data_IF_390819949614
#
_entry.id   IF_390819949614
#
_cell.length_a   1.000
_cell.length_b   1.000
_cell.length_c   1.000
_cell.angle_alpha   90.00
_cell.angle_beta   90.00
_cell.angle_gamma   90.00
#
_symmetry.space_group_name_H-M   'P 1'
#
loop_
_entity.id
_entity.type
_entity.pdbx_description
1 polymer ?
#
# COMPACT_ATOMS: atom_id res chain seq x y z
N UNK A 1 14.93 -11.58 8.99
CA UNK A 1 14.65 -10.62 10.09
C UNK A 1 15.35 -9.22 10.21
N UNK A 2 16.88 -9.74 10.64
CA UNK A 2 17.82 -8.75 10.93
C UNK A 2 17.59 -6.88 10.34
N UNK A 3 17.43 -7.61 8.90
CA UNK A 3 17.59 -6.77 7.42
C UNK A 3 16.13 -6.33 7.61
N UNK A 4 15.22 -6.67 7.54
CA UNK A 4 13.65 -6.04 8.23
C UNK A 4 13.70 -5.07 9.35
N UNK A 5 14.00 -5.50 10.63
CA UNK A 5 14.18 -4.67 11.11
C UNK A 5 15.06 -3.20 11.11
N UNK A 6 16.06 -3.37 10.40
CA UNK A 6 16.67 -2.73 10.02
C UNK A 6 16.31 -1.59 9.14
N UNK A 7 15.58 -1.52 8.39
CA UNK A 7 14.83 -1.26 7.56
C UNK A 7 13.73 -0.46 8.18
N UNK A 8 12.61 -0.90 8.97
CA UNK A 8 11.55 -0.15 9.66
C UNK A 8 12.53 0.47 10.49
N UNK A 9 13.24 0.50 11.30
CA UNK A 9 14.03 1.28 12.14
C UNK A 9 14.48 2.70 11.18
N UNK A 10 15.16 2.15 10.40
CA UNK A 10 15.90 3.84 9.30
C UNK A 10 14.66 4.37 8.67
N UNK A 11 13.88 3.78 8.24
CA UNK A 11 12.59 4.09 7.58
C UNK A 11 11.59 4.91 8.26
N UNK A 12 11.46 4.88 9.79
CA UNK A 12 10.24 5.61 10.74
C UNK A 12 11.60 6.67 11.03
N UNK A 13 12.56 6.50 11.34
CA UNK A 13 13.35 7.90 12.06
C UNK A 13 13.64 8.46 11.28
N UNK A 14 13.91 7.86 9.77
CA UNK A 14 14.19 9.29 8.70
C UNK A 14 13.03 10.03 8.57
N UNK A 15 11.92 9.44 8.54
CA UNK A 15 10.34 9.99 7.80
C UNK A 15 10.28 10.72 9.18
N UNK A 16 10.21 10.18 10.35
CA UNK A 16 9.36 10.99 11.66
C UNK A 16 9.99 12.32 11.74
N UNK A 17 11.79 11.82 11.45
CA UNK A 17 12.54 13.31 11.83
C UNK A 17 12.22 14.46 10.91
N UNK A 18 12.23 13.77 9.65
CA UNK A 18 12.02 14.91 8.54
C UNK A 18 10.59 15.16 8.43
N UNK A 19 9.55 15.04 8.84
CA UNK A 19 8.01 15.05 9.03
C UNK A 19 7.80 16.43 10.25
N UNK A 20 8.60 16.19 11.46
CA UNK A 20 8.74 16.46 12.69
C UNK A 20 9.41 17.94 12.38
N UNK A 21 10.10 17.76 11.87
CA UNK A 21 11.31 19.46 11.66
C UNK A 21 10.88 20.13 10.34
N UNK A 22 9.91 19.59 9.67
CA UNK A 22 9.19 20.15 8.58
C UNK A 22 7.97 20.72 9.14
N UNK A 23 7.10 20.15 10.00
CA UNK A 23 6.02 21.03 10.76
C UNK A 23 6.09 21.95 12.30
N UNK A 24 7.61 21.58 12.57
CA UNK A 24 8.23 22.93 13.48
C UNK A 24 8.48 24.42 12.51
N UNK A 25 9.30 23.65 11.62
CA UNK A 25 9.28 25.16 10.23
C UNK A 25 8.05 25.69 10.35
N UNK A 26 7.07 24.91 10.02
CA UNK A 26 5.90 25.91 9.27
C UNK A 26 4.87 26.35 10.87
N UNK A 27 4.85 25.73 11.65
CA UNK A 27 4.74 26.28 12.71
C UNK A 27 5.39 27.70 13.52
N UNK A 28 6.38 28.33 13.33
CA UNK A 28 7.28 29.11 13.85
C UNK A 28 6.75 30.32 12.82
N UNK A 29 6.41 30.33 11.93
CA UNK A 29 6.19 31.27 10.72
C UNK A 29 4.58 31.63 10.93
N UNK A 30 3.98 32.63 11.73
CA UNK A 30 3.15 33.34 11.62
C UNK A 30 2.31 33.94 10.31
N UNK A 31 3.02 33.65 9.55
CA UNK A 31 2.55 34.05 8.10
C UNK A 31 3.08 33.22 6.97
N UNK A 32 2.55 32.16 5.88
CA UNK A 32 3.38 31.62 4.69
C UNK A 32 3.28 33.00 3.62
N UNK A 33 4.77 32.62 3.99
CA UNK A 33 5.41 33.68 2.70
C UNK A 33 5.49 33.00 1.40
N UNK A 34 5.52 33.13 0.21
CA UNK A 34 5.30 31.80 -0.61
C UNK A 34 6.77 31.39 -1.19
N UNK A 35 8.10 32.16 -0.27
CA UNK A 35 9.10 31.81 -0.41
C UNK A 35 9.41 30.29 0.73
N UNK A 36 8.51 30.25 2.03
CA UNK A 36 8.48 28.79 2.83
C UNK A 36 7.92 27.52 2.35
N UNK A 37 7.09 27.38 1.49
CA UNK A 37 6.56 26.72 0.53
C UNK A 37 7.18 25.31 0.33
N UNK A 38 8.66 26.01 -0.74
CA UNK A 38 9.33 25.04 -1.26
C UNK A 38 10.42 24.74 -0.34
N UNK A 39 10.89 25.02 0.97
CA UNK A 39 11.83 24.65 1.89
C UNK A 39 11.24 23.92 2.87
N UNK A 40 9.94 23.99 3.24
CA UNK A 40 9.34 23.36 4.10
C UNK A 40 8.91 21.73 3.21
N UNK A 41 8.42 22.27 1.91
CA UNK A 41 8.16 20.99 1.41
C UNK A 41 9.27 20.02 0.74
N UNK A 42 10.50 20.37 0.93
CA UNK A 42 11.32 19.58 0.23
C UNK A 42 11.74 18.75 1.51
N UNK A 43 12.23 18.84 3.49
CA UNK A 43 11.99 17.67 3.92
C UNK A 43 10.73 16.75 3.67
N UNK A 44 9.35 17.65 4.20
CA UNK A 44 8.66 16.26 3.80
C UNK A 44 8.23 15.22 2.61
N UNK A 45 8.78 15.48 1.59
CA UNK A 45 9.19 14.85 0.46
C UNK A 45 9.84 13.57 0.76
N UNK A 46 11.24 14.68 1.24
CA UNK A 46 12.17 13.23 1.63
C UNK A 46 11.81 12.30 2.61
N UNK A 47 10.57 12.78 3.57
CA UNK A 47 10.66 11.74 4.82
C UNK A 47 9.57 11.50 3.85
N UNK A 48 9.04 11.38 2.91
CA UNK A 48 7.82 10.19 2.38
C UNK A 48 8.46 9.36 1.47
N UNK A 49 9.66 9.39 1.05
CA UNK A 49 10.54 9.19 -0.05
C UNK A 49 11.80 8.10 0.65
N UNK A 50 11.99 8.40 2.30
CA UNK A 50 12.89 7.07 2.99
C UNK A 50 12.28 5.79 2.75
N UNK A 51 11.39 5.35 2.54
CA UNK A 51 11.26 3.97 2.67
C UNK A 51 11.81 3.36 1.18
N UNK A 52 11.77 4.02 -0.33
CA UNK A 52 12.65 4.00 -1.54
C UNK A 52 14.07 3.91 -0.98
N UNK A 53 14.35 4.93 -0.33
CA UNK A 53 16.19 5.40 -0.01
C UNK A 53 16.55 4.26 0.49
N UNK A 54 15.97 4.28 1.62
CA UNK A 54 16.47 3.12 2.31
C UNK A 54 16.41 1.79 2.15
N UNK A 55 15.50 1.23 1.57
CA UNK A 55 15.70 -0.19 0.77
C UNK A 55 16.74 -0.23 -0.66
N UNK A 56 16.77 0.73 -1.31
CA UNK A 56 17.89 0.81 -2.62
C UNK A 56 19.45 0.84 -1.62
N UNK A 57 19.11 1.79 -0.45
CA UNK A 57 20.60 1.38 0.31
C UNK A 57 20.87 0.23 0.98
N UNK A 58 19.99 -0.06 1.67
CA UNK A 58 20.21 -1.64 1.93
C UNK A 58 20.40 -2.97 1.36
N UNK A 59 19.82 -2.42 -0.37
CA UNK A 59 19.94 -3.63 -1.48
C UNK A 59 21.03 -3.80 -1.92
N UNK A 60 21.72 -1.97 -2.47
CA UNK A 60 22.96 -1.57 -2.75
C UNK A 60 24.32 -2.16 -1.91
N UNK A 61 23.65 -2.51 -0.09
CA UNK A 61 24.69 -2.96 0.85
C UNK A 61 25.09 -4.54 0.55
N UNK A 62 23.54 -5.10 0.13
CA UNK A 62 23.42 -6.24 0.63
C UNK A 62 24.08 -7.06 -0.57
N UNK A 63 23.52 -6.87 -1.31
CA UNK A 63 23.49 -7.18 -3.07
C UNK A 63 23.87 -6.44 -4.67
N UNK A 64 24.75 -5.71 -4.01
CA UNK A 64 25.40 -4.68 -4.88
C UNK A 64 24.53 -4.25 -5.80
N UNK A 65 24.99 -3.77 -7.01
CA UNK A 65 24.27 -3.22 -8.73
C UNK A 65 23.77 -3.82 -8.76
N UNK A 66 23.28 -5.56 -9.05
CA UNK A 66 22.46 -6.32 -9.80
C UNK A 66 21.32 -6.19 -8.96
N UNK A 67 21.21 -6.16 -7.90
CA UNK A 67 20.19 -6.40 -6.70
C UNK A 67 19.38 -5.23 -6.95
N UNK A 68 20.38 -4.19 -6.36
CA UNK A 68 19.47 -2.87 -6.89
C UNK A 68 18.91 -2.87 -8.23
N UNK A 69 19.18 -2.97 -9.17
CA UNK A 69 18.54 -2.85 -10.54
C UNK A 69 17.52 -3.74 -11.04
N UNK A 70 17.78 -5.02 -9.88
CA UNK A 70 16.50 -5.78 -9.95
C UNK A 70 15.29 -5.21 -9.33
N UNK A 71 15.66 -4.56 -8.53
CA UNK A 71 14.40 -3.84 -7.59
C UNK A 71 13.46 -3.00 -8.08
N UNK A 72 14.72 -1.78 -8.62
CA UNK A 72 13.96 -0.57 -9.88
C UNK A 72 13.67 -1.20 -11.28
N UNK A 73 14.15 -2.41 -11.71
CA UNK A 73 13.16 -3.01 -12.62
C UNK A 73 11.83 -3.56 -12.35
N UNK A 74 11.22 -3.42 -11.43
CA UNK A 74 9.83 -3.85 -11.30
C UNK A 74 9.14 -2.68 -11.33
N UNK A 75 9.85 -1.63 -11.11
CA UNK A 75 9.02 -0.15 -11.51
C UNK A 75 8.58 -0.43 -12.92
N UNK A 76 9.34 -0.67 -13.41
CA UNK A 76 8.71 -0.86 -15.06
C UNK A 76 8.33 -1.91 -15.52
N UNK A 77 8.02 -2.94 -15.01
CA UNK A 77 7.55 -4.22 -15.26
C UNK A 77 6.03 -4.18 -16.07
N UNK A 78 5.59 -3.97 -16.68
CA UNK A 78 4.53 -4.23 -17.46
C UNK A 78 3.67 -5.51 -17.29
N UNK A 79 2.64 -6.11 -16.43
CA UNK A 79 2.29 -7.46 -16.29
C UNK A 79 1.62 -7.07 -17.47
N UNK A 80 1.23 -8.65 -17.94
CA UNK A 80 0.62 -8.90 -19.05
C UNK A 80 -1.39 -8.99 -18.40
N UNK A 81 -1.80 -8.61 -19.59
CA UNK A 81 -3.33 -8.69 -19.03
C UNK A 81 -4.03 -7.50 -18.43
N UNK A 82 -5.27 -6.75 -19.63
CA UNK A 82 -5.82 -5.66 -19.01
C UNK A 82 -6.27 -5.15 -17.65
N UNK A 83 -7.00 -6.45 -17.32
CA UNK A 83 -7.96 -6.68 -15.92
C UNK A 83 -7.06 -6.15 -14.88
N UNK A 84 -5.54 -6.24 -15.20
CA UNK A 84 -4.99 -5.99 -13.46
C UNK A 84 -4.97 -4.56 -13.66
N UNK A 85 -4.73 -3.77 -14.48
CA UNK A 85 -4.45 -2.39 -14.51
C UNK A 85 -6.44 -1.52 -13.96
N UNK A 86 -7.80 -2.46 -15.15
CA UNK A 86 -8.50 -1.93 -14.57
C UNK A 86 -8.63 -2.25 -12.84
N UNK A 87 -8.37 -3.16 -12.73
CA UNK A 87 -8.21 -3.58 -10.71
C UNK A 87 -7.47 -2.61 -10.30
N UNK A 88 -6.56 -2.33 -10.61
CA UNK A 88 -5.34 -1.50 -9.98
C UNK A 88 -6.44 -0.13 -9.59
N UNK A 89 -6.76 0.53 -10.66
CA UNK A 89 -7.89 1.52 -11.08
C UNK A 89 -9.08 1.55 -10.00
N UNK A 90 -9.70 1.01 -10.37
CA UNK A 90 -11.08 0.82 -10.56
C UNK A 90 -11.65 0.24 -8.51
N UNK A 91 -10.65 -0.72 -8.04
CA UNK A 91 -10.60 -0.84 -6.91
C UNK A 91 -11.60 -0.19 -5.67
N UNK A 92 -10.54 1.28 -5.47
CA UNK A 92 -11.18 2.21 -4.33
C UNK A 92 -12.55 2.91 -4.78
N UNK A 93 -12.76 2.99 -5.62
CA UNK A 93 -13.98 3.42 -6.25
C UNK A 93 -14.62 3.13 -6.37
N UNK A 94 -14.84 1.46 -6.41
CA UNK A 94 -15.91 0.93 -6.03
C UNK A 94 -16.29 0.47 -4.77
N UNK A 95 -14.93 1.04 -3.84
CA UNK A 95 -15.57 0.43 -2.31
C UNK A 95 -16.14 1.73 -2.02
N UNK A 96 -15.85 3.03 -2.26
CA UNK A 96 -16.30 4.07 -2.60
C UNK A 96 -17.96 3.83 -2.76
N UNK A 97 -17.90 3.81 -3.90
CA UNK A 97 -19.53 3.82 -4.39
C UNK A 97 -20.41 2.67 -3.47
N UNK A 98 -19.98 1.26 -3.48
CA UNK A 98 -20.74 0.71 -1.81
C UNK A 98 -20.74 1.21 -0.79
N UNK A 99 -19.60 1.86 -0.22
CA UNK A 99 -20.37 2.73 0.64
C UNK A 99 -21.55 3.99 0.46
N UNK A 100 -20.99 4.79 -0.52
CA UNK A 100 -22.47 5.62 -0.73
C UNK A 100 -24.04 4.92 -0.72
N UNK A 101 -23.76 3.65 -1.39
CA UNK A 101 -24.70 2.14 -1.21
C UNK A 101 -25.46 2.52 -0.09
N UNK A 102 -24.55 1.88 0.96
CA UNK A 102 -25.16 1.07 2.17
C UNK A 102 -25.29 2.42 3.50
N UNK A 103 -24.36 4.23 2.86
CA UNK A 103 -25.09 5.02 3.57
C UNK A 103 -26.52 5.37 3.19
N UNK A 104 -26.96 4.74 1.72
CA UNK A 104 -28.29 5.57 1.35
C UNK A 104 -29.22 4.18 2.23
N UNK A 105 -28.53 3.51 2.16
CA UNK A 105 -29.90 2.33 3.14
C UNK A 105 -29.93 2.68 4.27
N UNK A 106 -28.48 2.68 5.26
CA UNK A 106 -28.86 3.14 6.48
C UNK A 106 -29.62 4.12 6.98
N UNK A 107 -29.43 5.79 6.23
CA UNK A 107 -29.75 6.74 6.99
C UNK A 107 -30.84 7.45 5.95
N UNK A 108 -31.56 6.73 4.69
CA UNK A 108 -32.22 6.89 3.44
C UNK A 108 -31.94 8.70 3.45
N UNK A 109 -30.73 9.10 3.10
CA UNK A 109 -29.98 10.04 2.51
C UNK A 109 -28.95 9.60 1.49
N UNK A 110 -28.19 10.56 0.21
CA UNK A 110 -26.90 9.77 0.09
C UNK A 110 -26.14 10.84 0.66
N UNK A 111 -25.36 10.25 0.76
CA UNK A 111 -24.01 10.94 1.38
C UNK A 111 -23.36 12.01 0.45
N UNK A 112 -22.31 13.50 0.91
CA UNK A 112 -21.94 14.05 0.11
C UNK A 112 -21.10 13.16 -0.76
N UNK A 113 -21.16 13.83 -2.29
CA UNK A 113 -19.95 13.42 -3.10
C UNK A 113 -18.94 14.36 -3.19
N UNK A 114 -17.67 14.14 -3.63
CA UNK A 114 -16.64 14.66 -4.69
C UNK A 114 -17.13 15.37 -5.62
N UNK A 115 -16.77 16.71 -5.82
CA UNK A 115 -17.35 16.97 -7.35
C UNK A 115 -16.02 17.49 -8.09
N UNK A 116 -15.03 16.94 -8.16
CA UNK A 116 -13.99 16.38 -8.66
C UNK A 116 -14.32 15.67 -9.94
N UNK A 117 -14.09 16.31 -11.28
CA UNK A 117 -14.55 15.50 -12.64
C UNK A 117 -13.76 14.33 -13.20
N UNK A 118 -14.37 13.25 -12.87
CA UNK A 118 -13.61 11.90 -13.65
C UNK A 118 -12.20 11.84 -13.98
N UNK A 119 -12.49 13.03 -15.00
CA UNK A 119 -10.98 12.70 -15.78
C UNK A 119 -9.99 13.60 -15.24
N UNK A 120 -10.18 14.54 -14.16
CA UNK A 120 -9.12 15.12 -13.83
C UNK A 120 -8.46 14.05 -12.51
N UNK A 121 -9.49 13.23 -11.93
CA UNK A 121 -9.11 12.42 -11.24
C UNK A 121 -7.93 10.88 -12.24
N UNK A 122 -8.72 10.73 -13.88
CA UNK A 122 -7.81 9.87 -14.32
C UNK A 122 -6.13 10.46 -14.28
N UNK A 123 -6.30 11.73 -14.50
CA UNK A 123 -4.99 12.44 -15.06
C UNK A 123 -4.66 12.38 -13.89
N UNK A 124 -4.59 12.65 -12.51
CA UNK A 124 -3.96 12.72 -11.34
C UNK A 124 -3.41 11.56 -10.91
N UNK A 125 -4.15 10.52 -11.31
CA UNK A 125 -3.95 8.76 -10.96
C UNK A 125 -2.62 9.05 -12.04
N UNK A 126 -3.12 9.14 -12.86
CA UNK A 126 -1.40 8.68 -13.99
C UNK A 126 -0.22 9.94 -13.44
N UNK A 127 -0.73 10.65 -13.55
CA UNK A 127 0.23 12.36 -12.86
C UNK A 127 1.21 11.35 -12.08
N UNK A 128 0.76 11.02 -10.33
CA UNK A 128 0.91 10.83 -9.18
C UNK A 128 1.48 9.31 -9.43
N UNK A 129 1.37 8.36 -10.31
CA UNK A 129 1.28 7.15 -10.24
C UNK A 129 3.24 6.96 -9.68
N UNK A 130 4.22 8.00 -10.28
CA UNK A 130 5.59 8.10 -10.15
C UNK A 130 6.00 7.87 -9.11
N UNK A 131 5.10 8.83 -8.79
CA UNK A 131 5.54 9.49 -6.98
C UNK A 131 5.46 8.60 -5.75
N UNK A 132 4.51 7.59 -6.51
CA UNK A 132 4.26 6.56 -5.04
C UNK A 132 5.54 5.16 -5.30
N UNK A 133 6.32 5.68 -6.27
CA UNK A 133 7.52 4.76 -6.26
C UNK A 133 8.57 4.76 -4.75
N UNK A 134 8.33 6.02 -4.25
CA UNK A 134 9.26 6.41 -2.96
C UNK A 134 8.45 5.55 -1.68
N UNK A 135 7.74 5.34 -1.91
CA UNK A 135 7.01 4.46 -0.63
C UNK A 135 6.70 2.86 -1.42
N UNK A 136 6.32 2.45 -2.71
CA UNK A 136 6.26 1.33 -3.16
C UNK A 136 7.67 0.27 -3.11
N UNK A 137 8.79 0.82 -3.65
CA UNK A 137 9.59 0.40 -4.16
C UNK A 137 10.19 -0.09 -2.02
N UNK A 138 10.10 0.69 -1.14
CA UNK A 138 10.34 0.23 -0.04
C UNK A 138 9.52 -0.90 0.56
N UNK A 139 8.04 -0.52 0.68
CA UNK A 139 7.05 -1.63 1.22
C UNK A 139 6.77 -2.88 0.45
N UNK A 140 6.15 -2.83 -0.47
CA UNK A 140 5.80 -3.81 -1.50
C UNK A 140 7.35 -3.92 -2.24
N UNK A 141 8.18 -3.75 -2.77
CA UNK A 141 9.32 -4.10 -3.32
C UNK A 141 10.21 -4.85 -2.78
N UNK A 142 10.43 -4.23 -1.14
CA UNK A 142 11.45 -4.69 -0.03
C UNK A 142 11.28 -5.01 0.88
N UNK A 143 10.55 -4.57 1.86
CA UNK A 143 9.73 -5.28 2.25
C UNK A 143 8.80 -6.50 2.61
N UNK A 144 7.84 -6.44 1.78
CA UNK A 144 7.09 -7.58 1.78
C UNK A 144 6.97 -8.65 1.24
N UNK A 145 8.30 -8.85 0.64
CA UNK A 145 8.72 -10.13 -0.22
C UNK A 145 10.03 -10.63 0.83
N UNK A 146 10.28 -10.21 1.73
CA UNK A 146 11.30 -10.36 2.64
C UNK A 146 10.24 -11.13 4.05
N UNK A 147 8.97 -9.68 4.32
CA UNK A 147 8.19 -10.75 5.61
C UNK A 147 7.52 -11.85 4.95
N UNK A 148 6.95 -12.28 3.85
CA UNK A 148 6.36 -13.16 3.13
C UNK A 148 7.25 -14.15 2.85
N UNK A 149 8.43 -14.17 2.88
CA UNK A 149 9.42 -15.63 3.08
C UNK A 149 9.25 -16.17 4.53
N UNK A 150 8.93 -15.55 5.70
CA UNK A 150 9.30 -15.84 6.96
C UNK A 150 8.05 -16.23 7.45
N UNK A 151 6.44 -15.58 6.84
CA UNK A 151 5.48 -15.35 7.82
C UNK A 151 4.08 -16.13 6.44
N UNK A 152 4.49 -16.37 5.10
CA UNK A 152 3.62 -16.26 4.24
C UNK A 152 3.31 -14.42 4.01
N UNK A 153 2.33 -14.88 2.59
CA UNK A 153 2.20 -13.64 1.85
C UNK A 153 0.83 -12.89 2.48
N UNK A 154 -0.18 -13.86 3.23
CA UNK A 154 -1.51 -13.32 4.02
C UNK A 154 -1.01 -12.83 5.00
N UNK A 155 -0.26 -12.98 6.46
CA UNK A 155 0.04 -12.43 7.49
C UNK A 155 1.11 -11.55 7.53
N UNK A 156 1.62 -11.38 6.09
CA UNK A 156 3.10 -10.74 5.56
C UNK A 156 2.23 -9.25 5.44
N UNK A 157 1.18 -9.26 4.74
CA UNK A 157 0.18 -8.29 3.99
C UNK A 157 -0.46 -7.56 5.40
N UNK A 158 -0.93 -8.39 6.29
CA UNK A 158 -1.22 -7.55 7.57
C UNK A 158 -0.39 -6.85 7.91
N UNK A 159 0.74 -7.60 8.35
CA UNK A 159 1.92 -7.23 9.64
C UNK A 159 2.52 -6.25 8.61
N UNK A 160 2.43 -5.93 7.35
CA UNK A 160 3.09 -4.32 6.88
C UNK A 160 2.21 -3.58 6.43
N UNK A 161 0.43 -4.04 6.55
CA UNK A 161 -0.69 -2.66 6.42
C UNK A 161 -0.62 -2.41 8.00
N UNK A 162 -0.34 -2.72 9.12
CA UNK A 162 -0.26 -2.69 10.17
C UNK A 162 1.06 -1.49 10.74
N UNK A 163 2.05 -1.96 10.18
CA UNK A 163 3.51 -0.74 10.19
C UNK A 163 3.30 0.79 9.09
N UNK A 164 2.88 0.19 7.65
CA UNK A 164 2.66 1.18 6.69
C UNK A 164 1.32 2.46 7.26
N UNK A 165 0.56 1.81 7.73
CA UNK A 165 -0.45 2.72 8.76
C UNK A 165 0.16 3.69 9.69
N UNK A 166 0.99 2.92 10.70
CA UNK A 166 1.96 3.17 11.87
C UNK A 166 2.54 4.50 11.53
N UNK A 167 3.26 4.05 10.01
CA UNK A 167 4.46 5.09 9.88
C UNK A 167 3.60 6.45 9.36
N UNK A 168 2.49 6.89 8.98
CA UNK A 168 2.04 7.92 9.29
C UNK A 168 1.02 8.78 10.11
N UNK A 169 1.80 8.05 11.17
CA UNK A 169 0.95 8.35 12.61
C UNK A 169 1.53 10.09 12.72
N UNK A 170 2.90 10.65 12.32
CA UNK A 170 3.00 12.12 12.91
C UNK A 170 1.68 13.11 11.98
N UNK A 171 1.32 12.83 10.83
CA UNK A 171 0.83 13.36 10.45
C UNK A 171 -0.57 13.58 11.25
N UNK A 172 -1.51 12.65 12.04
CA UNK A 172 -2.32 13.32 12.72
C UNK A 172 -2.29 14.22 14.05
N UNK A 173 -1.11 14.49 13.98
CA UNK A 173 -0.29 15.49 15.15
C UNK A 173 0.30 17.27 14.12
N UNK A 174 -0.26 17.24 13.08
CA UNK A 174 0.56 18.30 12.29
C UNK A 174 -0.71 18.85 11.82
N UNK A 175 -1.03 20.18 12.40
CA UNK A 175 -2.15 20.85 11.67
C UNK A 175 -2.35 21.09 9.96
N UNK A 176 -3.31 21.58 9.60
CA UNK A 176 -2.98 21.18 8.13
C UNK A 176 -2.93 19.69 7.00
N UNK A 177 -2.48 19.34 7.96
CA UNK A 177 -2.25 17.65 7.35
C UNK A 177 -3.37 17.01 6.74
N UNK A 178 -3.08 16.31 5.58
CA UNK A 178 -4.76 15.62 5.14
C UNK A 178 -5.15 14.82 6.20
N UNK A 179 -4.34 14.22 6.94
CA UNK A 179 -4.41 13.52 8.08
C UNK A 179 -4.73 14.25 10.00
N UNK A 180 -5.15 15.22 9.67
CA UNK A 180 -5.32 16.29 10.61
C UNK A 180 -6.83 16.45 11.13
N UNK A 181 -7.08 16.10 12.36
CA UNK A 181 -8.51 15.91 12.77
C UNK A 181 -9.30 14.77 12.35
N UNK A 182 -8.21 13.54 11.76
CA UNK A 182 -8.92 12.34 11.42
C UNK A 182 -9.00 11.23 12.64
N UNK A 183 -9.25 9.88 12.52
CA UNK A 183 -9.45 8.91 13.36
C UNK A 183 -7.81 8.01 13.31
N UNK A 184 -6.92 8.37 13.86
CA UNK A 184 -6.01 7.01 13.35
C UNK A 184 -6.35 5.85 13.67
N UNK A 185 -7.32 4.92 14.94
CA UNK A 185 -7.61 3.93 15.12
C UNK A 185 -8.10 3.41 13.92
N UNK A 186 -9.33 4.44 13.28
CA UNK A 186 -10.22 4.00 11.81
C UNK A 186 -9.39 4.17 10.76
N UNK A 187 -8.18 5.02 10.42
CA UNK A 187 -7.09 4.50 8.84
C UNK A 187 -6.40 3.63 9.52
N UNK A 188 -5.67 3.38 10.71
CA UNK A 188 -5.12 2.00 10.71
C UNK A 188 -5.42 0.63 10.54
N UNK A 189 -7.17 0.43 10.60
CA UNK A 189 -8.04 -0.57 10.14
C UNK A 189 -8.16 -0.37 8.39
N UNK A 190 -8.04 0.93 7.89
CA UNK A 190 -8.87 1.00 6.58
C UNK A 190 -7.07 0.65 5.74
N UNK A 191 -5.99 1.33 6.22
CA UNK A 191 -4.53 0.43 5.44
C UNK A 191 -4.44 -0.57 5.30
N UNK A 192 -4.52 -0.93 6.72
CA UNK A 192 -3.94 -2.35 7.05
C UNK A 192 -5.25 -3.36 5.87
N UNK A 193 -6.54 -2.87 5.89
CA UNK A 193 -7.15 -3.49 4.26
C UNK A 193 -6.78 -3.10 3.38
N UNK A 194 -6.59 -2.66 3.08
CA UNK A 194 -5.90 -2.02 1.55
C UNK A 194 -4.91 -2.38 1.22
N UNK A 195 -3.71 -2.90 2.27
CA UNK A 195 -2.27 -3.40 1.94
C UNK A 195 -2.87 -5.06 1.84
N UNK A 196 -3.89 -5.46 1.91
CA UNK A 196 -4.13 -7.32 1.59
C UNK A 196 -4.13 -7.02 -0.04
N UNK A 197 -4.99 -6.30 -0.41
CA UNK A 197 -5.35 -6.51 -2.05
C UNK A 197 -4.34 -6.27 -2.51
N UNK A 198 -3.40 -4.92 -2.18
CA UNK A 198 -1.91 -4.39 -2.77
C UNK A 198 -0.83 -6.08 -3.01
N UNK A 199 -0.59 -6.58 -2.02
CA UNK A 199 -0.09 -7.78 -1.73
C UNK A 199 -0.53 -8.84 -2.93
N UNK A 200 -1.51 -8.75 -2.66
CA UNK A 200 -2.24 -9.57 -3.51
C UNK A 200 -2.12 -9.52 -5.31
N UNK A 201 -2.40 -8.16 -5.52
CA UNK A 201 -2.02 -7.73 -7.16
C UNK A 201 -0.36 -7.99 -7.38
N UNK A 202 0.16 -7.53 -5.93
CA UNK A 202 1.64 -7.44 -6.53
C UNK A 202 1.71 -9.31 -6.77
N UNK A 203 1.55 -10.17 -5.91
CA UNK A 203 1.76 -11.72 -5.99
C UNK A 203 1.00 -11.70 -7.60
N UNK A 204 0.34 -11.65 -7.60
CA UNK A 204 -0.75 -12.01 -9.10
C UNK A 204 -0.26 -11.59 -10.44
N UNK A 205 0.72 -10.31 -9.97
CA UNK A 205 1.46 -9.81 -11.50
C UNK A 205 2.65 -9.81 -11.16
N UNK A 206 2.93 -11.32 -10.62
CA UNK A 206 4.51 -11.41 -10.76
C UNK A 206 5.78 -10.29 -9.79
N UNK A 207 5.21 -9.51 -9.21
CA UNK A 207 5.73 -8.75 -8.47
C UNK A 207 6.17 -7.38 -9.14
N UNK A 208 5.40 -6.96 -9.90
CA UNK A 208 4.95 -5.86 -10.59
C UNK A 208 5.03 -4.64 -9.52
N UNK A 209 5.84 -3.77 -9.25
CA UNK A 209 5.98 -2.59 -8.71
C UNK A 209 4.63 -1.20 -9.62
N UNK A 210 5.31 -1.46 -10.79
CA UNK A 210 4.58 -0.83 -11.23
C UNK A 210 2.70 -0.23 -11.09
N UNK A 211 1.72 -1.68 -11.18
CA UNK A 211 0.30 -1.65 -10.29
C UNK A 211 0.10 -1.41 -8.93
N UNK A 212 1.32 -1.64 -8.13
CA UNK A 212 1.09 -1.57 -6.68
C UNK A 212 1.15 0.03 -6.61
N UNK A 213 2.07 0.91 -7.57
CA UNK A 213 1.78 2.25 -7.66
C UNK A 213 0.73 2.80 -8.24
N UNK A 214 -0.04 2.50 -9.01
CA UNK A 214 -1.30 2.70 -10.14
C UNK A 214 -2.14 2.38 -9.25
N UNK A 215 -2.40 1.35 -8.52
CA UNK A 215 -3.26 1.46 -7.30
C UNK A 215 -3.25 2.13 -6.12
N UNK A 216 -2.22 2.27 -5.54
CA UNK A 216 -1.68 3.53 -4.57
C UNK A 216 -2.12 4.63 -4.91
N UNK A 217 -2.01 5.10 -6.44
CA UNK A 217 -2.67 6.20 -6.56
C UNK A 217 -3.39 6.53 -6.70
N UNK A 218 -4.00 5.02 -7.24
CA UNK A 218 -5.99 5.47 -7.59
C UNK A 218 -6.47 5.29 -5.88
N UNK A 219 -6.33 5.04 -5.25
CA UNK A 219 -6.42 4.74 -3.60
C UNK A 219 -6.60 6.05 -3.33
N UNK A 220 -5.26 7.14 -3.14
CA UNK A 220 -5.41 8.24 -3.13
C UNK A 220 -6.26 9.41 -3.88
N UNK A 221 -6.32 9.30 -4.90
CA UNK A 221 -6.92 10.48 -5.49
C UNK A 221 -8.26 10.23 -5.86
N UNK A 222 -9.04 8.52 -5.33
CA UNK A 222 -10.66 8.38 -5.42
C UNK A 222 -11.05 8.22 -4.03
N UNK A 223 -10.39 8.69 -2.79
CA UNK A 223 -10.66 8.55 -1.62
C UNK A 223 -11.73 9.73 -1.54
N UNK A 224 -11.68 10.59 -2.16
CA UNK A 224 -12.81 12.21 -1.65
C UNK A 224 -13.97 11.75 -2.64
N UNK A 225 -14.22 10.35 -3.54
CA UNK A 225 -15.55 9.84 -4.46
C UNK A 225 -17.02 10.54 -2.77
N UNK A 226 -16.44 9.84 -2.14
CA UNK A 226 -17.23 9.74 -0.41
C UNK A 226 -16.80 9.73 0.07
N UNK A 227 -16.89 11.31 0.60
CA UNK A 227 -16.20 12.08 1.63
C UNK A 227 -16.37 11.58 2.98
N UNK A 228 -15.19 11.68 3.98
CA UNK A 228 -15.58 11.31 5.36
C UNK A 228 -15.15 12.55 5.85
N UNK A 229 -16.52 13.18 6.26
CA UNK A 229 -16.41 14.49 7.07
C UNK A 229 -16.91 14.14 8.66
N UNK A 230 -15.65 14.47 9.10
CA UNK A 230 -15.21 14.29 10.49
C UNK A 230 -14.33 14.66 11.12
N UNK A 231 -13.93 16.12 12.01
CA UNK A 231 -12.91 16.29 12.59
C UNK A 231 -13.19 15.44 13.70
N UNK A 232 -12.06 14.93 14.36
CA UNK A 232 -12.32 14.44 16.13
C UNK A 232 -10.73 15.42 16.76
N UNK A 233 -11.29 15.58 17.37
CA UNK A 233 -10.48 16.50 18.84
C UNK A 233 -9.04 15.71 19.05
N UNK A 234 -9.34 14.58 19.28
CA UNK A 234 -7.85 13.33 19.67
C UNK A 234 -7.63 12.24 18.18
N UNK A 235 -6.64 12.16 18.01
CA UNK A 235 -5.86 11.32 16.92
C UNK A 235 -6.57 9.78 17.09
N UNK A 236 -6.92 9.34 18.56
CA UNK A 236 -6.87 8.23 18.76
C UNK A 236 -8.68 8.07 19.39
N UNK A 237 -9.06 9.16 18.75
CA UNK A 237 -10.62 9.14 19.41
C UNK A 237 -11.04 7.94 18.03
N UNK A 238 -12.30 7.24 18.56
CA UNK A 238 -12.99 6.83 17.66
C UNK A 238 -14.44 7.15 17.27
N UNK A 239 -14.63 8.47 17.23
CA UNK A 239 -15.73 9.07 17.21
C UNK A 239 -14.99 9.31 15.88
N UNK A 240 -15.80 8.84 14.80
CA UNK A 240 -15.87 9.82 13.53
C UNK A 240 -16.96 9.38 12.42
N UNK A 241 -16.98 9.90 11.27
CA UNK A 241 -18.01 9.89 9.88
C UNK A 241 -18.59 8.16 10.14
N UNK A 242 -19.99 7.96 9.60
CA UNK A 242 -20.28 6.86 9.52
C UNK A 242 -19.78 6.47 8.13
N UNK A 243 -19.38 6.92 7.12
CA UNK A 243 -19.04 7.02 6.07
C UNK A 243 -17.17 6.44 6.64
N UNK A 244 -16.78 6.77 7.33
CA UNK A 244 -15.38 6.07 8.02
C UNK A 244 -15.46 5.01 7.99
N UNK A 245 -16.27 4.68 9.08
CA UNK A 245 -16.40 3.38 9.42
C UNK A 245 -17.17 2.24 8.40
N UNK A 246 -17.92 2.43 7.68
CA UNK A 246 -18.65 1.89 6.66
C UNK A 246 -17.57 1.73 5.65
N UNK A 247 -16.43 2.52 5.19
CA UNK A 247 -15.40 2.48 4.62
C UNK A 247 -14.38 0.96 4.90
N UNK A 248 -14.07 1.35 6.13
CA UNK A 248 -13.42 0.38 6.63
C UNK A 248 -14.07 -0.85 6.90
N UNK A 249 -15.03 -1.08 7.12
CA UNK A 249 -16.11 -2.93 6.73
C UNK A 249 -15.99 -2.99 5.74
N UNK A 250 -16.07 -2.31 4.53
CA UNK A 250 -15.99 -2.86 2.86
C UNK A 250 -14.74 -2.98 2.95
N UNK A 251 -14.06 -2.46 2.93
CA UNK A 251 -12.60 -2.53 2.74
C UNK A 251 -12.10 -4.28 3.61
N UNK A 252 -12.62 -4.48 4.75
CA UNK A 252 -12.17 -5.57 5.54
C UNK A 252 -13.02 -6.94 5.19
N UNK A 253 -14.22 -6.67 4.30
CA UNK A 253 -14.88 -7.54 3.63
C UNK A 253 -14.00 -8.27 2.46
N UNK A 254 -13.90 -7.13 1.64
CA UNK A 254 -12.81 -7.43 0.41
C UNK A 254 -11.65 -8.16 1.08
N UNK A 255 -10.59 -7.27 1.93
CA UNK A 255 -9.62 -8.24 2.74
C UNK A 255 -9.70 -9.60 3.07
N UNK A 256 -10.60 -10.03 3.81
CA UNK A 256 -11.04 -11.44 3.92
C UNK A 256 -11.34 -12.23 2.88
N UNK A 257 -11.84 -11.80 1.60
CA UNK A 257 -11.77 -12.54 0.39
C UNK A 257 -10.39 -12.56 -0.30
N UNK A 258 -9.48 -11.49 0.03
CA UNK A 258 -7.96 -11.63 -0.66
C UNK A 258 -7.36 -12.60 0.21
N UNK A 259 -7.59 -12.53 1.33
CA UNK A 259 -6.86 -13.18 2.74
C UNK A 259 -7.01 -14.70 2.37
N UNK A 260 -8.36 -15.12 2.12
CA UNK A 260 -8.56 -16.62 1.89
C UNK A 260 -8.17 -17.00 0.40
N UNK A 261 -7.89 -16.20 -0.82
CA UNK A 261 -7.39 -16.38 -2.11
C UNK A 261 -5.87 -16.62 -2.20
N UNK A 262 -5.22 -16.06 -1.16
CA UNK A 262 -3.43 -16.11 -1.07
C UNK A 262 -3.47 -17.20 -0.15
N UNK A 263 -4.32 -17.69 0.70
CA UNK A 263 -4.19 -19.02 1.27
C UNK A 263 -4.25 -20.21 0.59
N UNK A 264 -5.13 -20.18 0.03
CA UNK A 264 -4.81 -21.33 -1.54
C UNK A 264 -4.00 -21.22 -2.46
N UNK A 265 -2.93 -20.27 -2.36
CA UNK A 265 -2.25 -20.50 -3.52
C UNK A 265 -1.08 -20.92 -2.49
N UNK A 266 -0.75 -21.04 -1.73
CA UNK A 266 0.45 -21.09 -1.24
C UNK A 266 0.39 -22.76 -0.84
N UNK A 267 -1.10 -23.54 -0.77
CA UNK A 267 -1.41 -24.64 -0.96
C UNK A 267 -1.21 -25.68 -2.25
N UNK A 268 -1.31 -24.73 -2.95
CA UNK A 268 -1.19 -25.20 -4.44
C UNK A 268 -0.03 -25.51 -4.60
N UNK A 269 1.14 -24.61 -4.64
CA UNK A 269 2.09 -24.24 -4.89
C UNK A 269 3.44 -25.56 -4.06
N UNK A 270 2.75 -25.81 -2.77
CA UNK A 270 3.63 -26.65 -1.84
C UNK A 270 2.98 -28.67 -2.58
N UNK A 271 1.72 -28.45 -3.28
CA UNK A 271 1.44 -29.43 -3.68
C UNK A 271 1.76 -30.42 -5.08
N UNK A 272 1.96 -28.92 -5.88
CA UNK A 272 2.78 -29.50 -7.10
C UNK A 272 4.31 -29.28 -7.25
N UNK A 273 4.77 -28.52 -5.98
CA UNK A 273 6.42 -29.18 -6.07
C UNK A 273 6.27 -30.79 -5.54
N UNK A 274 5.77 -30.77 -4.67
CA UNK A 274 5.43 -32.47 -4.45
C UNK A 274 5.17 -33.25 -5.32
N UNK A 275 4.51 -33.13 -6.24
CA UNK A 275 3.98 -33.92 -7.45
C UNK A 275 4.85 -33.88 -8.35
N UNK A 276 5.84 -33.32 -8.81
CA UNK A 276 7.07 -33.01 -9.51
C UNK A 276 8.04 -33.64 -9.03
N UNK A 277 8.43 -33.51 -7.93
CA UNK A 277 9.62 -34.43 -7.19
C UNK A 277 8.97 -36.06 -7.05
N UNK A 278 7.79 -36.05 -7.26
CA UNK A 278 7.08 -37.80 -7.59
C UNK A 278 7.01 -38.08 -8.54
N UNK A 279 7.15 -37.46 -9.48
CA UNK A 279 7.18 -37.88 -11.14
C UNK A 279 8.39 -38.07 -11.75
N UNK A 280 9.39 -37.19 -11.17
CA UNK A 280 11.17 -38.28 -11.61
C UNK A 280 11.50 -38.84 -11.05
N UNK A 281 10.78 -39.69 -10.40
CA UNK A 281 11.50 -40.93 -9.49
C UNK A 281 11.04 -42.48 -10.41
N UNK A 282 10.52 -42.28 -11.51
CA UNK A 282 9.98 -43.72 -11.83
C UNK A 282 11.13 -44.11 -12.45
N UNK A 283 12.19 -45.41 -12.02
CA UNK A 283 12.63 -45.51 -12.91
C UNK A 283 12.46 -46.67 -14.24
N UNK A 284 13.37 -45.96 -15.25
CA UNK A 284 12.56 -46.34 -16.33
C UNK A 284 12.79 -48.26 -16.54
N UNK A 285 11.29 -49.05 -16.84
CA UNK A 285 11.71 -49.83 -16.91
C UNK A 285 12.10 -50.34 -17.91
N UNK A 286 13.73 -51.30 -17.88
CA UNK A 286 14.34 -51.54 -19.34
C UNK A 286 13.51 -52.80 -19.71
N UNK A 287 13.06 -52.75 -20.80
CA UNK A 287 12.63 -54.06 -21.47
C UNK A 287 13.51 -54.41 -22.26
N UNK A 288 13.59 -55.70 -21.66
CA UNK A 288 15.03 -56.42 -22.11
C UNK A 288 14.16 -57.86 -22.37
N UNK A 289 13.95 -58.40 -23.96
CA UNK A 289 14.15 -59.32 -24.52
C UNK A 289 12.70 -60.06 -25.05
N UNK A 290 12.69 -60.81 -26.09
CA UNK A 290 12.76 -61.91 -26.80
C UNK A 290 12.28 -61.87 -28.03
N UNK A 291 12.81 -62.05 -28.72
CA UNK A 291 12.53 -62.74 -30.45
C UNK A 291 13.33 -61.95 -31.27
#
# INVERSE_FOLDING_TARGET
MRSLVKFFSLTFILSWTLWIAAAFILQKTASPTSAQTPISGLPFLMGTFAPALVALLLTAQAEGRSGTLALLRRVIQFPQGGRWYVFAVAYFALVKLTVALLYRVATGAWPAFGHIPVYLLMIAIVVSTPVQAGEEIGWRGYALPRLARHLGLAPASLLLGVIWASWHLPFFFIPGSDNSGQSFPVYLLAVTALSIPMAWLYWRTNGSLLLTMLMHSAINNTAGIVASSASTTSPFSLRTSLVAWLTAAVLWLFAVYFLIRMRRATLQRDTNSVNEVSSNDRPARATVAMK
#
